data_IF_122064053164
#
_entry.id   IF_122064053164
#
_cell.length_a   1.000
_cell.length_b   1.000
_cell.length_c   1.000
_cell.angle_alpha   90.00
_cell.angle_beta   90.00
_cell.angle_gamma   90.00
#
_symmetry.space_group_name_H-M   'P 1'
#
loop_
_entity.id
_entity.type
_entity.pdbx_description
1 polymer ?
#
# COMPACT_ATOMS: atom_id res chain seq x y z
N UNK A 1 -38.12 -55.81 32.11
CA UNK A 1 -39.69 -55.15 31.97
C UNK A 1 -39.16 -53.50 31.87
N UNK A 2 -38.95 -53.12 31.25
CA UNK A 2 -40.58 -51.99 30.71
C UNK A 2 -40.26 -50.74 31.73
N UNK A 3 -39.53 -49.16 31.14
CA UNK A 3 -40.00 -48.68 30.10
C UNK A 3 -40.64 -47.26 30.03
N UNK A 4 -40.42 -46.01 30.48
CA UNK A 4 -40.71 -45.57 29.74
C UNK A 4 -39.84 -43.76 29.72
N UNK A 5 -39.73 -43.57 28.10
CA UNK A 5 -39.08 -42.38 27.87
C UNK A 5 -40.00 -41.30 27.94
N UNK A 6 -39.74 -40.25 28.86
CA UNK A 6 -40.25 -38.99 29.11
C UNK A 6 -39.46 -37.91 27.74
N UNK A 7 -40.98 -37.95 26.87
CA UNK A 7 -40.61 -37.21 25.36
C UNK A 7 -40.09 -35.62 25.99
N UNK A 8 -39.02 -35.25 25.75
CA UNK A 8 -38.91 -33.56 25.82
C UNK A 8 -38.96 -33.17 23.98
N UNK A 9 -39.95 -32.64 23.55
CA UNK A 9 -39.78 -31.94 22.87
C UNK A 9 -39.15 -30.06 22.96
N UNK A 10 -37.68 -30.02 22.89
CA UNK A 10 -37.67 -28.41 22.35
C UNK A 10 -38.12 -28.27 20.98
N UNK A 11 -38.98 -27.22 20.65
CA UNK A 11 -39.38 -25.72 20.69
C UNK A 11 -38.21 -25.55 19.10
N UNK A 12 -39.15 -24.81 18.39
CA UNK A 12 -38.95 -24.52 16.98
C UNK A 12 -38.26 -22.94 17.69
N UNK A 13 -36.72 -22.68 16.84
CA UNK A 13 -36.32 -21.56 16.76
C UNK A 13 -35.80 -21.10 15.33
N UNK A 14 -36.61 -20.45 14.93
CA UNK A 14 -36.25 -19.57 13.44
C UNK A 14 -35.32 -19.76 12.88
N UNK A 15 -35.34 -20.14 11.30
CA UNK A 15 -34.36 -19.65 10.70
C UNK A 15 -32.83 -19.79 10.57
N UNK A 16 -32.99 -20.89 11.18
CA UNK A 16 -30.74 -21.13 11.11
C UNK A 16 -30.47 -23.18 11.90
N UNK A 17 -30.15 -23.43 10.80
CA UNK A 17 -29.93 -24.84 10.37
C UNK A 17 -29.59 -25.70 11.50
N UNK A 18 -30.41 -26.72 11.45
CA UNK A 18 -31.03 -27.79 12.34
C UNK A 18 -29.57 -29.01 12.43
N UNK A 19 -29.43 -29.33 13.78
CA UNK A 19 -28.48 -30.06 13.77
C UNK A 19 -28.67 -31.39 13.79
N UNK A 20 -28.40 -32.23 12.74
CA UNK A 20 -29.21 -33.76 12.58
C UNK A 20 -27.78 -34.57 13.59
N UNK A 21 -28.78 -35.08 14.90
CA UNK A 21 -27.61 -36.68 15.40
C UNK A 21 -28.38 -38.02 15.03
N UNK A 22 -27.35 -38.52 14.64
CA UNK A 22 -27.83 -40.09 13.99
C UNK A 22 -26.89 -41.33 14.78
N UNK A 23 -27.58 -41.86 15.39
CA UNK A 23 -26.66 -42.73 16.38
C UNK A 23 -26.38 -43.55 15.70
N UNK A 24 -27.72 -44.44 14.28
CA UNK A 24 -27.25 -45.79 13.83
C UNK A 24 -27.74 -45.08 12.15
N UNK A 25 -26.89 -45.59 11.34
CA UNK A 25 -26.82 -45.01 9.65
C UNK A 25 -27.82 -45.62 8.68
N UNK A 26 -28.47 -46.61 9.73
CA UNK A 26 -29.72 -47.49 8.63
C UNK A 26 -31.06 -46.77 9.11
N UNK A 27 -31.44 -45.97 10.10
CA UNK A 27 -32.53 -45.06 10.22
C UNK A 27 -32.44 -43.68 9.95
N UNK A 28 -32.05 -42.93 9.07
CA UNK A 28 -32.37 -41.57 9.10
C UNK A 28 -33.68 -41.56 8.18
N UNK A 29 -34.39 -40.96 8.70
CA UNK A 29 -35.84 -40.47 8.58
C UNK A 29 -36.07 -39.97 6.46
N UNK A 30 -37.06 -40.07 6.34
CA UNK A 30 -36.94 -39.70 4.66
C UNK A 30 -37.30 -37.90 4.58
N UNK A 31 -37.76 -37.42 6.00
CA UNK A 31 -37.72 -35.56 5.86
C UNK A 31 -36.35 -35.53 5.82
N UNK A 32 -35.14 -35.94 7.08
CA UNK A 32 -33.81 -35.87 7.22
C UNK A 32 -33.05 -36.16 5.80
N UNK A 33 -33.26 -36.75 5.63
CA UNK A 33 -32.82 -37.33 4.19
C UNK A 33 -33.08 -36.12 3.20
N UNK A 34 -34.20 -35.70 2.58
CA UNK A 34 -34.40 -34.69 1.67
C UNK A 34 -33.67 -33.25 2.39
N UNK A 35 -33.65 -33.04 3.54
CA UNK A 35 -33.19 -31.85 3.96
C UNK A 35 -31.26 -32.08 3.49
N UNK A 36 -30.67 -33.19 3.94
CA UNK A 36 -29.23 -33.17 3.57
C UNK A 36 -29.12 -33.09 1.98
N UNK A 37 -29.72 -33.94 1.47
CA UNK A 37 -29.97 -33.77 0.04
C UNK A 37 -30.22 -32.20 -0.63
N UNK A 38 -31.25 -31.33 -0.38
CA UNK A 38 -31.59 -30.25 -0.54
C UNK A 38 -30.21 -29.38 -0.20
N UNK A 39 -29.37 -29.39 0.98
CA UNK A 39 -28.52 -28.97 1.40
C UNK A 39 -27.01 -28.83 0.40
N UNK A 40 -26.56 -30.58 0.20
CA UNK A 40 -25.97 -30.67 -0.43
C UNK A 40 -25.81 -30.43 -1.73
N UNK A 41 -26.68 -30.27 -2.46
CA UNK A 41 -27.71 -29.89 -4.07
C UNK A 41 -27.63 -28.45 -4.50
N UNK A 42 -27.35 -27.76 -3.42
CA UNK A 42 -27.51 -26.07 -3.52
C UNK A 42 -25.97 -25.47 -3.64
N UNK A 43 -24.85 -26.17 -3.27
CA UNK A 43 -23.60 -25.63 -4.20
C UNK A 43 -23.66 -26.66 -5.29
N UNK A 44 -24.11 -27.45 -5.86
CA UNK A 44 -24.40 -28.13 -6.95
C UNK A 44 -24.85 -27.49 -8.18
N UNK A 45 -25.69 -26.81 -8.21
CA UNK A 45 -27.07 -25.91 -9.33
C UNK A 45 -26.39 -24.46 -9.45
N UNK A 46 -25.66 -23.16 -8.79
CA UNK A 46 -25.48 -22.15 -9.68
C UNK A 46 -23.98 -22.99 -10.96
N UNK A 47 -24.20 -23.27 -11.97
CA UNK A 47 -23.91 -22.98 -13.54
C UNK A 47 -25.20 -22.34 -13.83
N UNK A 48 -24.66 -20.74 -13.87
CA UNK A 48 -25.20 -20.11 -15.02
C UNK A 48 -25.09 -20.60 -16.38
N UNK A 49 -26.15 -20.34 -17.25
CA UNK A 49 -25.88 -21.15 -18.63
C UNK A 49 -24.98 -19.82 -19.02
N UNK A 50 -23.59 -20.67 -19.73
CA UNK A 50 -22.97 -19.43 -20.50
C UNK A 50 -23.58 -19.21 -21.98
N UNK A 51 -24.07 -17.84 -22.19
CA UNK A 51 -24.49 -17.57 -23.53
C UNK A 51 -23.82 -18.09 -24.75
N UNK A 52 -24.66 -18.52 -25.96
CA UNK A 52 -24.04 -19.38 -26.69
C UNK A 52 -23.23 -18.51 -27.93
N UNK A 53 -22.03 -18.34 -27.30
CA UNK A 53 -20.97 -17.76 -28.67
C UNK A 53 -19.36 -17.06 -28.22
N UNK A 54 -18.54 -18.34 -27.20
CA UNK A 54 -16.99 -17.88 -27.52
C UNK A 54 -16.42 -18.95 -27.34
N UNK A 55 -15.29 -19.31 -28.19
CA UNK A 55 -14.68 -20.57 -28.17
C UNK A 55 -13.61 -20.58 -26.67
N UNK A 56 -13.88 -21.79 -25.69
CA UNK A 56 -13.30 -21.85 -24.95
C UNK A 56 -11.15 -21.59 -24.38
N UNK A 57 -10.92 -20.64 -24.93
CA UNK A 57 -9.66 -20.45 -24.67
C UNK A 57 -9.71 -20.02 -23.06
N UNK A 58 -9.00 -20.61 -22.03
CA UNK A 58 -8.63 -19.53 -21.02
C UNK A 58 -9.39 -19.92 -19.49
N UNK A 59 -9.47 -21.02 -19.19
CA UNK A 59 -9.90 -21.07 -17.46
C UNK A 59 -8.33 -20.54 -16.84
N UNK A 60 -7.49 -21.20 -17.32
CA UNK A 60 -5.87 -20.32 -17.09
C UNK A 60 -5.56 -18.81 -17.44
N UNK A 61 -6.45 -18.24 -18.38
CA UNK A 61 -6.09 -16.62 -18.40
C UNK A 61 -7.12 -15.99 -17.54
N UNK A 62 -7.99 -16.66 -17.20
CA UNK A 62 -9.13 -15.77 -16.03
C UNK A 62 -8.42 -16.10 -14.86
N UNK A 63 -7.36 -17.06 -14.13
CA UNK A 63 -6.24 -17.10 -13.25
C UNK A 63 -5.42 -15.82 -13.25
N UNK A 64 -4.93 -16.09 -14.33
CA UNK A 64 -3.85 -14.59 -14.27
C UNK A 64 -4.53 -13.30 -14.91
N UNK A 65 -5.73 -13.74 -15.14
CA UNK A 65 -6.58 -11.93 -15.30
C UNK A 65 -6.95 -11.12 -13.77
N UNK A 66 -7.11 -11.79 -12.61
CA UNK A 66 -7.46 -11.50 -11.27
C UNK A 66 -5.61 -11.14 -10.85
N UNK A 67 -4.79 -11.63 -11.08
CA UNK A 67 -3.41 -10.97 -10.91
C UNK A 67 -2.98 -9.69 -12.19
N UNK A 68 -3.37 -9.77 -13.19
CA UNK A 68 -3.38 -8.41 -13.83
C UNK A 68 -4.57 -7.74 -14.24
N UNK A 69 -5.53 -7.49 -12.60
CA UNK A 69 -5.85 -6.47 -12.59
C UNK A 69 -4.46 -5.57 -12.07
N UNK A 70 -3.15 -5.33 -12.61
CA UNK A 70 -2.40 -4.71 -12.12
C UNK A 70 -3.15 -3.23 -12.22
N UNK A 71 -2.57 -2.75 -11.12
CA UNK A 71 -2.37 -1.25 -10.83
C UNK A 71 -2.18 -0.69 -11.47
N UNK A 72 -2.92 -0.11 -12.58
CA UNK A 72 -2.90 0.74 -14.12
C UNK A 72 -2.98 1.67 -13.50
N UNK A 73 -1.67 3.09 -13.15
CA UNK A 73 -1.94 3.94 -12.80
C UNK A 73 -3.08 4.80 -14.04
N UNK A 74 -4.34 5.08 -13.26
CA UNK A 74 -5.06 5.59 -14.24
C UNK A 74 -4.87 6.63 -15.16
N UNK A 75 -4.91 6.94 -16.34
CA UNK A 75 -4.39 8.06 -17.46
C UNK A 75 -5.03 9.60 -16.31
N UNK A 76 -6.52 9.17 -16.00
CA UNK A 76 -7.17 10.42 -14.99
C UNK A 76 -6.26 10.58 -13.54
N UNK A 77 -5.68 10.10 -12.85
CA UNK A 77 -4.59 10.05 -11.83
C UNK A 77 -2.85 11.13 -12.37
N UNK A 78 -2.34 10.43 -13.42
CA UNK A 78 -1.61 11.36 -14.33
C UNK A 78 -1.94 12.83 -14.69
N UNK A 79 -3.55 12.85 -15.16
CA UNK A 79 -3.67 14.34 -15.74
C UNK A 79 -3.94 15.40 -14.49
N UNK A 80 -4.95 14.80 -13.39
CA UNK A 80 -5.06 15.36 -12.07
C UNK A 80 -3.41 16.44 -11.44
N UNK A 81 -2.60 15.35 -11.59
CA UNK A 81 -1.03 15.69 -11.31
C UNK A 81 -1.03 16.45 -12.00
N UNK A 82 -1.04 17.15 -13.21
CA UNK A 82 -0.56 17.64 -14.33
C UNK A 82 -1.40 19.56 -13.88
N UNK A 83 -2.88 19.32 -13.85
CA UNK A 83 -4.00 20.13 -13.62
C UNK A 83 -3.53 21.30 -12.11
N UNK A 84 -3.03 20.27 -11.34
CA UNK A 84 -3.23 20.40 -10.00
C UNK A 84 -1.64 21.52 -9.50
N UNK A 85 -0.46 20.96 -10.31
CA UNK A 85 0.69 21.32 -10.19
C UNK A 85 0.77 23.41 -10.64
N UNK A 86 -0.74 23.80 -10.85
CA UNK A 86 -0.75 24.83 -11.28
C UNK A 86 -1.74 25.31 -9.39
N UNK A 87 -0.77 26.02 -8.95
CA UNK A 87 -2.40 26.81 -7.43
C UNK A 87 -3.30 27.46 -7.97
N UNK A 88 -4.63 26.37 -7.65
CA UNK A 88 -6.02 26.70 -7.90
C UNK A 88 -6.37 27.33 -6.62
N UNK A 89 -5.93 27.78 -5.49
CA UNK A 89 -6.54 27.93 -4.31
C UNK A 89 -5.51 29.22 -3.46
N UNK A 90 -5.84 30.01 -3.06
CA UNK A 90 -5.61 31.29 -2.01
C UNK A 90 -5.90 30.99 -0.75
N UNK A 91 -4.82 30.68 0.15
CA UNK A 91 -5.10 29.85 1.32
C UNK A 91 -5.03 28.10 1.28
N UNK A 92 -3.70 27.58 1.86
CA UNK A 92 -3.23 26.56 1.94
C UNK A 92 -3.69 25.67 3.02
N UNK A 93 -4.79 24.66 3.58
CA UNK A 93 -4.40 24.38 4.58
C UNK A 93 -3.27 24.19 5.80
N UNK A 94 -2.56 24.04 5.21
CA UNK A 94 -0.69 24.00 5.00
C UNK A 94 -0.37 25.35 5.75
N UNK A 95 -0.73 26.50 5.99
CA UNK A 95 -0.52 27.51 6.01
C UNK A 95 -0.53 28.01 7.98
N UNK A 96 -0.63 26.92 8.33
CA UNK A 96 -0.65 27.04 9.63
C UNK A 96 -0.48 25.79 10.63
N UNK A 97 0.09 24.97 10.32
CA UNK A 97 0.83 23.66 10.92
C UNK A 97 2.25 23.99 10.67
N UNK A 98 2.86 23.78 11.89
CA UNK A 98 4.35 23.26 12.56
C UNK A 98 4.44 22.14 11.84
N UNK A 99 5.75 22.82 11.52
CA UNK A 99 7.32 21.80 10.78
C UNK A 99 8.45 21.80 11.86
N UNK A 100 9.18 20.66 11.09
CA UNK A 100 10.31 20.80 12.02
C UNK A 100 11.65 21.79 11.41
N UNK A 101 11.14 22.13 10.49
CA UNK A 101 11.99 22.93 9.12
C UNK A 101 11.06 23.94 8.76
N UNK A 102 12.09 25.37 7.74
CA UNK A 102 11.31 25.81 7.27
C UNK A 102 11.34 25.02 5.79
N UNK A 103 10.02 25.42 5.09
CA UNK A 103 10.16 24.95 4.15
C UNK A 103 9.26 25.61 2.87
N UNK A 104 9.48 25.78 1.24
CA UNK A 104 8.70 26.77 1.02
C UNK A 104 7.49 25.84 0.54
N UNK A 105 6.19 26.90 0.76
CA UNK A 105 4.40 26.34 0.86
C UNK A 105 4.46 25.88 -0.51
N UNK A 106 4.91 26.10 -1.83
CA UNK A 106 5.11 25.64 -2.84
C UNK A 106 5.70 23.94 -3.31
N UNK A 107 6.74 23.62 -2.23
CA UNK A 107 6.94 22.80 -2.46
C UNK A 107 6.01 22.00 -1.27
N UNK A 108 5.52 22.28 -0.05
CA UNK A 108 5.26 21.54 0.78
C UNK A 108 3.37 21.39 -0.02
N UNK A 109 3.13 21.66 -0.77
CA UNK A 109 2.13 21.52 -1.46
C UNK A 109 2.59 20.18 -2.97
N UNK A 110 3.32 20.59 -3.20
CA UNK A 110 4.06 19.31 -4.63
C UNK A 110 4.14 18.25 -3.62
N UNK A 111 4.95 18.03 -2.24
CA UNK A 111 5.01 16.81 -1.48
C UNK A 111 3.24 16.12 -0.87
N UNK A 112 2.41 16.87 -0.73
CA UNK A 112 1.18 16.48 -0.27
C UNK A 112 0.82 15.97 -1.87
N UNK A 113 0.67 16.63 -2.88
CA UNK A 113 0.12 16.07 -4.44
C UNK A 113 0.71 14.92 -4.27
N UNK A 114 2.10 15.05 -4.49
CA UNK A 114 3.02 13.82 -6.01
C UNK A 114 2.94 12.78 -4.62
N UNK A 115 3.32 12.85 -3.86
CA UNK A 115 3.69 11.77 -2.91
C UNK A 115 2.50 10.52 -3.05
N UNK A 116 1.38 10.38 -2.82
CA UNK A 116 0.45 9.66 -2.77
C UNK A 116 0.64 8.49 -4.39
N UNK A 117 0.97 9.36 -5.48
CA UNK A 117 1.17 9.24 -6.83
C UNK A 117 2.77 8.52 -7.00
N UNK A 118 3.89 9.18 -6.36
CA UNK A 118 5.15 8.57 -6.48
C UNK A 118 5.27 7.34 -5.83
N UNK A 119 4.45 7.07 -4.66
CA UNK A 119 4.21 5.22 -4.15
C UNK A 119 3.70 4.33 -4.81
N UNK A 120 2.82 4.81 -6.00
CA UNK A 120 2.28 3.85 -6.64
C UNK A 120 3.13 3.71 -8.25
N UNK A 121 3.74 4.34 -8.09
CA UNK A 121 5.14 4.62 -9.10
C UNK A 121 6.48 3.65 -8.97
N UNK A 122 6.70 4.23 -7.43
CA UNK A 122 8.15 3.33 -6.95
C UNK A 122 7.77 1.88 -6.47
N UNK A 123 6.82 1.59 -5.95
CA UNK A 123 6.03 0.54 -5.79
C UNK A 123 5.24 -0.06 -6.10
N UNK A 124 5.64 -0.65 -7.31
CA UNK A 124 4.41 -1.23 -8.24
C UNK A 124 3.86 -2.20 -7.65
N UNK A 125 4.83 -3.48 -7.28
CA UNK A 125 4.68 -4.69 -6.68
C UNK A 125 3.30 -4.50 -5.70
N UNK A 126 3.83 -3.23 -4.46
CA UNK A 126 3.11 -3.23 -3.27
C UNK A 126 2.24 -2.94 -3.51
N UNK A 127 1.36 -2.50 -4.67
CA UNK A 127 0.00 -1.82 -4.99
C UNK A 127 -0.48 -3.59 -5.31
N UNK A 128 0.45 -4.05 -6.56
CA UNK A 128 -0.04 -5.24 -8.00
C UNK A 128 -0.50 -6.33 -6.23
N UNK A 129 0.13 -6.79 -5.30
CA UNK A 129 -0.33 -7.76 -4.47
C UNK A 129 -0.93 -7.09 -3.10
N UNK A 130 -1.92 -5.39 -3.22
CA UNK A 130 -2.76 -5.19 -2.41
C UNK A 130 -2.61 -5.03 -1.22
N UNK A 131 -1.02 -5.41 -0.67
CA UNK A 131 -0.35 -4.42 0.82
C UNK A 131 -0.90 -2.77 0.74
N UNK A 132 -1.87 -2.44 1.01
CA UNK A 132 -2.42 -1.28 0.86
C UNK A 132 -2.87 -0.87 2.33
N UNK A 133 -1.73 0.37 2.78
CA UNK A 133 -1.78 0.74 4.11
C UNK A 133 -3.12 1.29 4.61
N UNK A 134 -4.47 0.85 5.19
CA UNK A 134 -5.70 1.01 5.44
C UNK A 134 -5.68 2.77 5.64
N UNK A 135 -4.71 3.18 6.30
CA UNK A 135 -4.64 4.41 7.20
C UNK A 135 -3.71 5.19 6.48
N UNK A 136 -4.05 6.14 5.27
CA UNK A 136 -3.47 7.11 4.86
C UNK A 136 -2.87 8.21 5.80
N UNK A 137 -3.34 7.89 7.38
CA UNK A 137 -2.94 8.66 8.07
C UNK A 137 -1.79 9.12 8.86
N UNK A 138 -0.88 7.90 8.58
CA UNK A 138 0.50 7.98 8.89
C UNK A 138 1.47 9.27 7.93
N UNK A 139 1.06 9.99 7.53
CA UNK A 139 1.74 10.73 6.10
C UNK A 139 2.66 11.91 6.98
N UNK A 140 1.93 12.25 8.44
CA UNK A 140 2.79 13.59 9.16
C UNK A 140 4.02 13.36 9.67
N UNK A 141 4.85 11.90 9.48
CA UNK A 141 6.44 11.82 10.05
C UNK A 141 6.90 12.84 9.86
N UNK A 142 7.12 13.16 7.89
CA UNK A 142 8.04 14.16 7.58
C UNK A 142 7.08 15.45 8.06
N UNK A 143 6.67 15.95 8.40
CA UNK A 143 6.59 17.45 9.27
C UNK A 143 7.11 17.40 10.89
N UNK A 144 7.29 16.31 11.46
CA UNK A 144 8.15 16.49 12.67
C UNK A 144 9.90 15.49 12.66
N UNK A 145 10.02 15.34 11.37
CA UNK A 145 11.18 15.00 11.00
C UNK A 145 11.85 16.46 10.13
N UNK A 146 12.91 16.91 10.74
CA UNK A 146 13.63 17.71 9.35
C UNK A 146 14.82 17.05 8.85
N UNK A 147 15.17 16.30 8.59
CA UNK A 147 15.65 15.51 7.68
C UNK A 147 15.04 15.02 7.09
N UNK A 148 13.97 14.69 7.64
CA UNK A 148 12.65 13.72 6.98
C UNK A 148 12.23 15.01 5.54
N UNK A 149 11.89 15.75 5.94
CA UNK A 149 11.11 16.93 5.22
C UNK A 149 11.84 17.97 4.40
N UNK A 150 13.65 17.68 4.44
CA UNK A 150 14.01 18.80 3.43
C UNK A 150 14.69 17.68 2.57
N UNK A 151 14.87 16.31 3.19
CA UNK A 151 15.57 15.21 2.16
C UNK A 151 13.85 14.73 0.75
N UNK A 152 12.43 14.72 1.91
CA UNK A 152 11.53 14.60 0.89
C UNK A 152 11.05 15.80 -0.01
N UNK A 153 11.49 17.27 -0.07
CA UNK A 153 10.97 18.16 -0.63
C UNK A 153 11.76 18.16 -1.93
N UNK A 154 13.36 17.55 -1.65
CA UNK A 154 13.99 17.22 -2.47
C UNK A 154 14.09 16.67 -3.63
N UNK A 155 14.10 14.57 -3.05
CA UNK A 155 13.34 13.80 -3.94
C UNK A 155 11.71 14.04 -4.53
N UNK A 156 11.41 14.73 -3.96
CA UNK A 156 9.98 15.21 -4.93
C UNK A 156 9.90 16.19 -6.30
N UNK A 157 10.48 17.02 -5.78
CA UNK A 157 11.18 17.93 -6.74
C UNK A 157 11.73 17.19 -7.78
N UNK A 158 12.86 16.15 -7.61
CA UNK A 158 13.28 15.71 -8.72
C UNK A 158 12.57 14.76 -9.04
N UNK A 159 11.88 13.90 -8.58
CA UNK A 159 10.55 13.40 -9.45
C UNK A 159 10.01 13.69 -10.47
N UNK A 160 9.18 14.80 -9.98
CA UNK A 160 8.47 15.86 -10.39
C UNK A 160 9.63 16.30 -11.92
N UNK A 161 10.52 16.53 -11.53
CA UNK A 161 11.44 16.87 -13.10
C UNK A 161 11.88 15.99 -13.22
N UNK A 162 12.35 15.01 -13.31
CA UNK A 162 13.17 13.94 -13.73
C UNK A 162 11.93 12.37 -14.74
N UNK A 163 10.72 12.31 -13.42
CA UNK A 163 10.10 11.33 -14.17
C UNK A 163 8.42 12.03 -14.49
N UNK A 164 8.04 13.28 -14.23
CA UNK A 164 6.64 13.86 -14.71
C UNK A 164 7.23 14.74 -15.62
N UNK A 165 8.23 15.53 -15.75
CA UNK A 165 8.43 16.41 -16.60
C UNK A 165 8.91 16.21 -17.40
N UNK A 166 9.89 15.07 -17.46
CA UNK A 166 11.08 14.25 -18.70
C UNK A 166 12.36 15.67 -18.73
N UNK A 167 12.55 16.42 -17.54
CA UNK A 167 13.10 17.70 -18.06
C UNK A 167 15.14 16.36 -17.65
N UNK A 168 16.02 17.23 -18.84
CA UNK A 168 17.44 16.84 -18.41
C UNK A 168 18.13 18.10 -18.80
N UNK A 169 18.89 17.49 -17.52
CA UNK A 169 19.89 19.45 -17.29
C UNK A 169 19.17 20.27 -16.52
N UNK A 170 18.09 20.21 -15.90
CA UNK A 170 18.06 21.65 -15.35
C UNK A 170 18.04 21.46 -13.60
N UNK A 171 18.62 21.92 -13.50
CA UNK A 171 18.82 22.32 -11.66
C UNK A 171 17.73 23.23 -10.62
N UNK A 172 16.74 22.66 -9.99
CA UNK A 172 16.48 23.04 -9.01
C UNK A 172 17.01 23.40 -8.00
N UNK A 173 17.41 25.01 -8.32
CA UNK A 173 18.46 25.40 -6.80
C UNK A 173 17.56 25.08 -5.45
N UNK A 174 16.29 25.71 -5.66
CA UNK A 174 15.80 25.28 -4.41
C UNK A 174 15.67 23.67 -4.03
N UNK A 175 15.36 22.77 -4.99
CA UNK A 175 15.45 21.43 -4.46
C UNK A 175 16.99 21.19 -4.00
N UNK A 176 18.05 21.73 -4.39
CA UNK A 176 19.46 21.72 -3.92
C UNK A 176 19.59 21.97 -2.42
N UNK A 177 19.31 23.47 -2.47
CA UNK A 177 19.40 24.00 -0.80
C UNK A 177 18.81 22.56 -0.09
N UNK A 178 17.66 21.80 0.14
CA UNK A 178 16.93 21.25 0.53
C UNK A 178 17.78 19.97 0.63
N UNK A 179 18.38 19.78 -0.48
CA UNK A 179 19.14 18.15 -0.74
C UNK A 179 21.07 18.98 0.36
N UNK A 180 20.90 20.18 0.50
CA UNK A 180 22.58 19.85 1.35
C UNK A 180 22.14 20.30 2.92
N UNK A 181 21.05 20.83 3.21
CA UNK A 181 20.55 21.12 4.71
C UNK A 181 20.06 19.53 5.08
N UNK A 182 19.75 18.24 4.23
CA UNK A 182 19.19 17.44 4.42
C UNK A 182 19.96 16.72 4.67
N UNK A 183 21.10 16.84 3.81
CA UNK A 183 21.92 15.52 4.16
C UNK A 183 23.47 16.40 5.48
N UNK A 184 23.50 17.64 6.17
CA UNK A 184 24.19 18.32 6.40
C UNK A 184 22.92 17.61 8.08
N UNK A 185 22.25 17.47 8.32
CA UNK A 185 21.09 17.29 9.57
C UNK A 185 21.58 15.48 9.43
N UNK A 186 21.53 15.03 8.21
CA UNK A 186 21.51 13.51 8.38
C UNK A 186 22.24 12.81 8.66
N UNK A 187 24.16 13.78 8.03
CA UNK A 187 25.62 13.53 8.85
C UNK A 187 25.52 13.58 9.81
N UNK A 188 24.53 14.62 10.69
CA UNK A 188 24.57 14.93 12.25
C UNK A 188 24.37 13.55 12.93
N UNK A 189 22.78 13.16 12.18
CA UNK A 189 22.13 11.89 13.00
C UNK A 189 23.38 10.92 12.36
N UNK A 190 23.72 10.56 12.22
CA UNK A 190 24.59 9.72 12.04
C UNK A 190 25.86 8.93 12.52
N UNK A 191 26.06 10.88 12.41
CA UNK A 191 27.47 10.82 13.76
C UNK A 191 27.34 10.78 15.13
N UNK A 192 26.01 11.02 15.34
CA UNK A 192 26.12 11.41 16.80
C UNK A 192 25.55 10.25 17.84
N UNK A 193 25.21 10.04 18.90
CA UNK A 193 25.37 9.36 19.74
C UNK A 193 24.16 8.61 20.25
N UNK A 194 22.98 9.00 19.38
CA UNK A 194 21.85 7.93 19.38
C UNK A 194 21.83 6.85 18.38
N UNK A 195 21.91 5.76 19.15
CA UNK A 195 22.05 4.86 17.98
C UNK A 195 20.78 4.26 17.17
N UNK A 196 19.39 4.30 18.11
CA UNK A 196 18.35 4.14 17.92
C UNK A 196 17.98 4.96 16.87
N UNK A 197 18.37 6.22 16.80
CA UNK A 197 17.91 7.26 15.50
C UNK A 197 18.51 7.10 14.73
N UNK A 198 19.98 6.53 15.01
CA UNK A 198 20.61 6.23 13.23
C UNK A 198 19.81 4.77 12.80
N UNK A 199 19.10 3.58 13.32
CA UNK A 199 18.37 2.93 12.50
C UNK A 199 17.20 3.19 12.27
N UNK A 200 16.32 4.14 12.36
CA UNK A 200 14.86 4.11 12.86
C UNK A 200 14.49 4.05 11.33
N UNK A 201 12.99 3.88 11.51
CA UNK A 201 12.12 4.46 10.36
C UNK A 201 12.35 5.43 9.34
N UNK A 202 12.27 6.56 10.07
CA UNK A 202 12.37 8.08 9.49
C UNK A 202 13.69 7.76 9.04
N UNK A 203 14.97 7.30 9.55
CA UNK A 203 16.32 7.61 8.59
C UNK A 203 16.43 6.50 7.56
N UNK A 204 15.75 5.24 7.95
CA UNK A 204 15.72 4.23 6.87
C UNK A 204 15.04 4.92 5.50
N UNK A 205 13.92 5.54 5.96
CA UNK A 205 12.99 6.27 4.82
C UNK A 205 13.54 7.35 4.06
N UNK A 206 15.05 7.96 4.88
CA UNK A 206 15.92 8.87 3.85
C UNK A 206 16.50 8.83 3.23
N UNK A 207 16.88 7.53 4.04
CA UNK A 207 18.33 6.79 3.15
C UNK A 207 17.62 6.18 1.89
N UNK A 208 16.22 5.33 1.56
CA UNK A 208 15.76 5.10 0.60
C UNK A 208 15.45 6.14 -0.47
N UNK A 209 14.79 7.18 0.01
CA UNK A 209 14.55 8.77 -0.80
C UNK A 209 15.62 8.88 -1.18
N UNK A 210 16.99 9.06 -1.09
CA UNK A 210 18.21 9.33 -1.50
C UNK A 210 18.65 8.66 -2.66
N UNK A 211 18.42 7.42 -2.58
CA UNK A 211 18.72 6.19 -3.40
C UNK A 211 17.55 6.58 -4.66
N UNK A 212 16.14 6.86 -4.51
CA UNK A 212 15.48 7.03 -5.58
C UNK A 212 15.60 7.65 -6.15
N UNK A 213 16.28 9.44 -5.52
CA UNK A 213 16.50 10.62 -6.18
C UNK A 213 17.58 10.11 -7.51
N UNK A 214 18.09 9.78 -6.56
CA UNK A 214 20.01 9.62 -7.99
C UNK A 214 19.54 8.13 -8.85
N UNK A 215 18.61 7.60 -8.35
CA UNK A 215 18.12 6.23 -9.64
C UNK A 215 17.31 6.92 -10.44
N UNK A 216 16.41 7.84 -10.53
CA UNK A 216 15.63 8.97 -11.20
C UNK A 216 16.35 9.28 -12.11
N UNK A 217 17.79 10.59 -11.09
CA UNK A 217 18.74 11.38 -11.81
C UNK A 217 19.43 10.51 -13.12
N UNK A 218 19.28 9.47 -13.12
CA UNK A 218 20.33 8.20 -13.88
C UNK A 218 21.96 7.87 -13.51
N UNK A 219 21.93 8.38 -12.23
CA UNK A 219 23.35 8.37 -11.00
C UNK A 219 22.97 6.72 -10.40
N UNK A 220 23.13 5.88 -11.37
CA UNK A 220 22.84 4.57 -10.88
C UNK A 220 24.09 4.22 -9.65
N UNK A 221 24.99 4.73 -9.92
CA UNK A 221 26.21 4.58 -8.95
C UNK A 221 26.10 4.93 -7.22
N UNK A 222 25.26 6.49 -7.38
CA UNK A 222 25.29 6.59 -6.12
C UNK A 222 23.80 6.04 -5.97
N UNK A 223 23.16 5.52 -6.47
CA UNK A 223 21.69 5.16 -6.27
C UNK A 223 22.13 3.87 -5.47
N UNK A 224 22.94 2.92 -5.75
CA UNK A 224 23.70 2.07 -5.40
C UNK A 224 24.36 1.92 -3.87
N UNK A 225 24.98 3.07 -4.06
CA UNK A 225 25.64 3.37 -2.85
C UNK A 225 24.76 3.49 -1.23
N UNK A 226 24.00 4.31 -1.76
CA UNK A 226 22.72 4.48 -0.97
C UNK A 226 22.08 3.13 -0.14
N UNK A 227 21.62 2.29 -1.52
CA UNK A 227 21.26 1.26 -1.34
C UNK A 227 21.59 -0.14 -0.23
N UNK A 228 23.25 -0.08 -0.62
CA UNK A 228 24.25 -0.84 0.41
C UNK A 228 24.05 -0.28 1.80
N UNK A 229 24.31 0.83 1.98
CA UNK A 229 24.22 1.60 3.01
C UNK A 229 22.86 1.45 3.61
N UNK A 230 21.93 1.76 3.11
CA UNK A 230 20.68 0.66 3.65
C UNK A 230 20.04 -0.42 4.33
N UNK A 231 20.62 -1.27 3.59
CA UNK A 231 20.49 -2.81 3.75
C UNK A 231 21.76 -2.91 4.88
N UNK A 232 23.21 -1.95 4.85
CA UNK A 232 23.47 -2.68 6.50
C UNK A 232 22.60 -1.74 7.90
N UNK A 233 22.03 -0.76 7.67
CA UNK A 233 21.14 -0.48 8.65
C UNK A 233 19.60 -1.39 8.98
N UNK A 234 19.28 -2.13 7.86
CA UNK A 234 18.65 -3.03 8.11
C UNK A 234 18.76 -4.27 8.80
N UNK A 235 20.06 -4.58 8.33
CA UNK A 235 21.01 -5.67 9.27
C UNK A 235 21.44 -5.27 10.25
N UNK A 236 21.47 -4.20 10.84
CA UNK A 236 21.73 -3.68 11.69
C UNK A 236 21.06 -3.13 13.24
N UNK A 237 19.89 -3.37 12.48
CA UNK A 237 18.71 -3.11 13.26
C UNK A 237 17.54 -4.75 13.44
N UNK A 238 18.63 -5.51 12.90
CA UNK A 238 18.36 -7.11 13.80
C UNK A 238 17.06 -7.07 12.68
N UNK A 239 17.10 -7.20 11.26
CA UNK A 239 16.13 -7.96 10.51
C UNK A 239 15.72 -9.48 10.23
N UNK A 240 14.06 -9.49 10.31
CA UNK A 240 13.41 -10.47 11.07
C UNK A 240 13.52 -11.94 9.85
N UNK A 241 14.63 -12.84 10.83
CA UNK A 241 14.80 -14.19 10.49
C UNK A 241 13.58 -14.97 10.34
#
# INVERSE_FOLDING_TARGET
MTGSDGFRKPSDPAAGFPFIVSSNPENVDAVTRKLIRSHVMRGKKKKVRPDKGQPTIGRRARTMAVYTQTARIKLEEVGSLYTSLIPSRVGSDLSFAEFAADIELPMLLNIAKVTPFARKVIFPLKVAIGLQEENNEGHYPIARDAVGLHITAFAVESFIDRVLRHRENIINLAALLHFQKGLTLLKERLLGEDEELKISDPTISVVLKLAEAAHFDGDYQTSKQHMQGLRKMVDLRGAIG
#
